data_IF_110022510683
#
_entry.id   IF_110022510683
#
_cell.length_a   1.000
_cell.length_b   1.000
_cell.length_c   1.000
_cell.angle_alpha   90.00
_cell.angle_beta   90.00
_cell.angle_gamma   90.00
#
_symmetry.space_group_name_H-M   'P 1'
#
loop_
_entity.id
_entity.type
_entity.pdbx_description
1 polymer ?
#
# COMPACT_ATOMS: atom_id res chain seq x y z
N UNK A 1 2.63 42.82 -52.79
CA UNK A 1 3.51 43.02 -51.59
C UNK A 1 3.69 41.46 -51.24
N UNK A 2 4.94 40.89 -50.49
CA UNK A 2 5.70 39.87 -50.44
C UNK A 2 5.54 39.92 -48.52
N UNK A 3 5.24 38.97 -48.50
CA UNK A 3 5.29 38.54 -46.60
C UNK A 3 6.10 38.62 -45.78
N UNK A 4 6.20 38.81 -44.41
CA UNK A 4 7.26 38.53 -44.00
C UNK A 4 6.43 38.05 -42.49
N UNK A 5 5.91 37.10 -41.98
CA UNK A 5 5.68 36.37 -40.61
C UNK A 5 7.27 35.92 -40.32
N UNK A 6 7.85 36.86 -39.54
CA UNK A 6 9.14 36.45 -38.38
C UNK A 6 8.92 34.93 -37.47
N UNK A 7 9.57 34.33 -38.06
CA UNK A 7 9.44 32.89 -36.98
C UNK A 7 10.14 33.11 -35.72
N UNK A 8 9.61 33.29 -34.63
CA UNK A 8 10.37 33.20 -33.16
C UNK A 8 11.34 32.33 -33.40
N UNK A 9 12.50 32.22 -33.41
CA UNK A 9 13.64 31.49 -32.51
C UNK A 9 13.98 30.96 -31.64
N UNK A 10 12.80 29.61 -31.56
CA UNK A 10 13.13 29.21 -29.35
C UNK A 10 11.85 28.14 -29.82
N UNK A 11 11.14 28.16 -30.39
CA UNK A 11 9.94 26.75 -30.15
C UNK A 11 10.49 25.45 -30.21
N UNK A 12 10.60 24.46 -29.22
CA UNK A 12 11.22 22.79 -29.24
C UNK A 12 10.30 22.60 -30.49
N UNK A 13 10.96 21.65 -30.99
CA UNK A 13 10.60 20.85 -32.14
C UNK A 13 9.21 19.59 -32.03
N UNK A 14 8.22 20.19 -31.93
CA UNK A 14 7.51 19.53 -32.34
C UNK A 14 7.54 17.79 -32.19
N UNK A 15 7.33 17.45 -31.01
CA UNK A 15 7.35 15.99 -30.90
C UNK A 15 6.46 15.49 -31.14
N UNK A 16 6.77 13.92 -31.95
CA UNK A 16 6.24 13.44 -32.81
C UNK A 16 4.65 12.75 -31.86
N UNK A 17 3.11 13.02 -32.63
CA UNK A 17 2.98 12.30 -31.99
C UNK A 17 2.66 10.73 -31.07
N UNK A 18 3.52 9.77 -31.29
CA UNK A 18 3.72 8.63 -30.29
C UNK A 18 4.41 9.41 -29.27
N UNK A 19 5.65 10.71 -29.41
CA UNK A 19 6.35 10.59 -28.35
C UNK A 19 6.00 11.60 -27.30
N UNK A 20 4.80 12.31 -27.94
CA UNK A 20 3.64 13.30 -26.91
C UNK A 20 2.71 12.51 -26.14
N UNK A 21 2.21 11.15 -27.07
CA UNK A 21 1.86 10.40 -25.92
C UNK A 21 1.89 9.64 -24.67
N UNK A 22 3.21 9.55 -25.04
CA UNK A 22 4.27 8.33 -24.37
C UNK A 22 4.62 9.87 -22.95
N UNK A 23 4.80 10.59 -23.28
CA UNK A 23 5.25 12.03 -22.38
C UNK A 23 3.97 12.72 -21.21
N UNK A 24 2.98 12.39 -22.05
CA UNK A 24 1.44 12.52 -21.21
C UNK A 24 0.80 11.61 -20.42
N UNK A 25 1.49 10.07 -21.16
CA UNK A 25 0.93 8.70 -20.33
C UNK A 25 1.97 8.88 -19.07
N UNK A 26 3.23 9.34 -19.10
CA UNK A 26 4.07 9.63 -17.77
C UNK A 26 3.74 10.45 -17.08
N UNK A 27 3.77 11.86 -17.85
CA UNK A 27 3.46 13.14 -16.93
C UNK A 27 2.77 13.26 -15.29
N UNK A 28 3.26 14.01 -14.62
CA UNK A 28 3.63 14.14 -13.26
C UNK A 28 1.82 14.53 -13.36
N UNK A 29 1.30 15.15 -13.63
CA UNK A 29 0.08 15.49 -14.08
C UNK A 29 -0.87 14.96 -14.89
N UNK A 30 -0.84 13.81 -15.57
CA UNK A 30 -1.67 12.82 -16.18
C UNK A 30 -2.88 12.59 -15.69
N UNK A 31 -4.13 12.99 -16.72
CA UNK A 31 -5.27 12.63 -16.28
C UNK A 31 -6.04 11.28 -16.40
N UNK A 32 -4.76 10.55 -17.38
CA UNK A 32 -4.87 9.37 -17.70
C UNK A 32 -5.14 8.49 -16.64
N UNK A 33 -6.04 7.71 -16.73
CA UNK A 33 -6.78 6.48 -15.84
C UNK A 33 -5.24 5.32 -15.78
N UNK A 34 -4.07 4.77 -16.91
CA UNK A 34 -3.45 3.82 -16.60
C UNK A 34 -2.15 5.10 -16.49
N UNK A 35 -2.02 6.23 -16.08
CA UNK A 35 -0.63 6.57 -15.37
C UNK A 35 -0.32 6.23 -14.34
N UNK A 36 0.92 6.08 -14.25
CA UNK A 36 1.98 5.64 -13.03
C UNK A 36 1.47 7.21 -11.95
N UNK A 37 1.24 8.10 -12.42
CA UNK A 37 1.43 9.22 -11.59
C UNK A 37 -0.35 9.38 -11.08
N UNK A 38 -1.44 8.37 -12.04
CA UNK A 38 -2.61 8.57 -11.40
C UNK A 38 -2.67 7.97 -9.68
N UNK A 39 -1.82 6.56 -10.22
CA UNK A 39 -1.99 5.55 -9.33
C UNK A 39 -1.60 5.83 -7.94
N UNK A 40 0.27 6.79 -8.10
CA UNK A 40 0.55 7.22 -7.15
C UNK A 40 -0.29 8.08 -6.36
N UNK A 41 -0.69 9.48 -7.16
CA UNK A 41 -1.99 10.56 -6.31
C UNK A 41 -2.35 9.60 -5.55
N UNK A 42 -3.15 8.31 -6.32
CA UNK A 42 -4.20 8.04 -5.06
C UNK A 42 -3.56 7.03 -3.93
N UNK A 43 -2.09 6.32 -4.48
CA UNK A 43 -1.43 5.75 -2.82
C UNK A 43 -0.87 6.52 -2.11
N UNK A 44 -1.05 7.91 -2.42
CA UNK A 44 -0.54 9.42 -1.50
C UNK A 44 -2.02 9.73 -0.74
N UNK A 45 -2.91 9.95 -1.43
CA UNK A 45 -4.12 9.94 -0.89
C UNK A 45 -4.45 8.82 0.23
N UNK A 46 -4.45 8.03 -0.34
CA UNK A 46 -4.58 6.78 0.58
C UNK A 46 -3.92 6.14 2.11
N UNK A 47 -2.15 6.43 1.52
CA UNK A 47 -1.61 6.38 2.73
C UNK A 47 -1.98 7.22 3.63
N UNK A 48 -2.13 8.66 3.39
CA UNK A 48 -2.32 10.02 4.24
C UNK A 48 -3.70 9.39 4.98
N UNK A 49 -4.72 8.87 4.19
CA UNK A 49 -5.66 8.28 5.25
C UNK A 49 -5.80 7.56 6.70
N UNK A 50 -5.17 6.40 6.04
CA UNK A 50 -4.64 5.42 6.46
C UNK A 50 -4.11 5.68 7.66
N UNK A 51 -3.06 6.71 7.54
CA UNK A 51 -2.18 6.64 8.80
C UNK A 51 -2.59 8.24 9.67
N UNK A 52 -3.56 8.69 9.50
CA UNK A 52 -4.18 9.60 10.30
C UNK A 52 -5.49 8.70 10.90
N UNK A 53 -5.66 7.71 11.07
CA UNK A 53 -6.49 6.35 11.21
C UNK A 53 -5.55 6.09 12.44
N UNK A 54 -4.43 5.12 11.82
CA UNK A 54 -3.45 4.73 12.71
C UNK A 54 -2.80 5.45 13.93
N UNK A 55 -2.37 6.89 13.67
CA UNK A 55 -1.76 7.99 14.78
C UNK A 55 -3.03 8.31 15.83
N UNK A 56 -4.45 7.84 15.59
CA UNK A 56 -5.42 8.53 16.09
C UNK A 56 -5.65 6.74 17.33
N UNK A 57 -5.00 5.95 16.57
CA UNK A 57 -5.87 4.44 17.42
C UNK A 57 -4.91 4.22 18.59
N UNK A 58 -5.42 3.61 19.68
CA UNK A 58 -4.72 2.93 21.09
C UNK A 58 -4.01 3.77 21.48
N UNK A 59 -4.25 5.12 21.73
CA UNK A 59 -3.61 6.22 22.70
C UNK A 59 -2.67 6.49 23.62
N UNK A 60 -3.30 5.06 24.51
CA UNK A 60 -2.84 4.74 25.28
C UNK A 60 -1.64 3.94 25.94
N UNK A 61 -1.46 2.93 24.68
CA UNK A 61 -0.23 2.37 24.64
C UNK A 61 0.99 2.79 23.78
N UNK A 62 2.15 2.82 24.40
CA UNK A 62 3.51 3.29 24.03
C UNK A 62 3.98 2.73 22.32
N UNK A 63 3.71 1.49 22.57
CA UNK A 63 4.00 0.87 21.34
C UNK A 63 3.32 1.16 19.90
N UNK A 64 2.12 1.51 20.21
CA UNK A 64 1.19 2.05 19.37
C UNK A 64 1.77 3.83 18.80
N UNK A 65 2.22 4.58 19.89
CA UNK A 65 2.77 5.57 19.65
C UNK A 65 4.23 5.57 18.82
N UNK A 66 4.88 4.16 19.02
CA UNK A 66 6.27 4.26 17.83
C UNK A 66 5.88 4.48 16.64
N UNK A 67 6.86 5.44 16.47
CA UNK A 67 6.31 5.76 14.20
C UNK A 67 6.65 4.86 13.80
N UNK A 68 7.91 3.62 14.07
CA UNK A 68 8.09 2.48 13.11
C UNK A 68 7.13 1.63 13.23
N UNK A 69 5.95 1.77 14.11
CA UNK A 69 4.81 0.80 14.48
C UNK A 69 3.84 1.63 13.60
N UNK A 70 3.80 2.53 13.50
CA UNK A 70 2.29 3.49 12.49
C UNK A 70 2.74 3.00 11.35
N UNK A 71 3.74 3.24 10.75
CA UNK A 71 4.64 3.35 9.51
C UNK A 71 4.37 1.61 8.82
N UNK A 72 4.41 1.09 9.77
CA UNK A 72 4.57 -0.65 9.23
C UNK A 72 3.14 -1.04 9.15
N UNK A 73 1.63 -0.37 10.18
CA UNK A 73 0.98 -0.63 10.10
C UNK A 73 0.23 0.08 8.93
N UNK A 74 0.46 1.13 8.92
CA UNK A 74 0.05 2.21 7.69
C UNK A 74 0.48 1.55 6.09
N UNK A 75 1.53 0.83 5.79
CA UNK A 75 1.91 0.04 4.64
C UNK A 75 1.47 -1.51 4.52
N UNK A 76 1.27 -2.26 5.87
CA UNK A 76 0.63 -3.13 5.67
C UNK A 76 -0.80 -3.03 5.08
N UNK A 77 -1.45 -2.15 5.54
CA UNK A 77 -2.84 -1.49 4.87
C UNK A 77 -2.46 -0.82 3.83
N UNK A 78 -2.42 -0.43 3.47
CA UNK A 78 -1.58 0.28 1.77
C UNK A 78 -1.94 -0.96 0.69
N UNK A 79 -0.96 -1.81 1.11
CA UNK A 79 -0.07 -3.11 0.66
C UNK A 79 -1.36 -4.49 0.60
N UNK A 80 -2.13 -3.99 1.25
CA UNK A 80 -3.56 -4.98 1.73
C UNK A 80 -4.36 -5.06 0.39
N UNK A 81 -4.72 -3.28 0.11
CA UNK A 81 -5.63 -2.29 -1.19
C UNK A 81 -4.98 -2.40 -2.30
N UNK A 82 -4.04 -2.47 -2.58
CA UNK A 82 -3.23 -2.39 -3.42
C UNK A 82 -2.91 -4.20 -4.00
N UNK A 83 -2.88 -5.48 -3.68
CA UNK A 83 -2.71 -6.32 -3.33
C UNK A 83 -4.00 -6.75 -4.31
N UNK A 84 -4.24 -7.15 -5.77
CA UNK A 84 -4.94 -7.78 -5.96
C UNK A 84 -4.92 -9.14 -5.86
N UNK A 85 -5.92 -9.86 -5.49
CA UNK A 85 -5.75 -11.54 -4.89
C UNK A 85 -5.28 -12.25 -6.54
N UNK A 86 -4.44 -12.72 -6.90
CA UNK A 86 -4.12 -13.57 -8.16
C UNK A 86 -5.11 -14.49 -7.87
N UNK A 87 -5.55 -14.55 -9.36
CA UNK A 87 -6.94 -15.09 -9.53
C UNK A 87 -6.31 -16.27 -10.20
N UNK A 88 -5.51 -17.30 -10.12
CA UNK A 88 -4.77 -18.09 -10.27
C UNK A 88 -5.32 -19.44 -9.33
N UNK A 89 -6.20 -20.15 -9.53
CA UNK A 89 -6.93 -21.22 -9.61
C UNK A 89 -8.10 -21.75 -9.77
N UNK A 90 -8.92 -20.74 -9.59
CA UNK A 90 -10.56 -20.75 -9.81
C UNK A 90 -10.64 -20.30 -11.56
N UNK A 91 -11.38 -21.48 -12.39
CA UNK A 91 -11.75 -21.08 -13.34
C UNK A 91 -12.85 -20.84 -13.81
N UNK A 92 -13.05 -19.16 -13.34
CA UNK A 92 -14.32 -18.68 -13.25
C UNK A 92 -13.39 -17.00 -14.06
N UNK A 93 -14.67 -15.87 -14.15
CA UNK A 93 -14.47 -14.87 -14.52
C UNK A 93 -12.95 -13.85 -13.27
N UNK A 94 -12.41 -13.42 -13.49
CA UNK A 94 -11.51 -12.85 -12.35
C UNK A 94 -12.71 -11.86 -12.09
N UNK A 95 -13.74 -11.75 -10.95
CA UNK A 95 -14.83 -10.69 -10.32
C UNK A 95 -14.36 -10.87 -8.72
N UNK A 96 -13.05 -10.06 -8.39
CA UNK A 96 -12.99 -9.73 -7.14
C UNK A 96 -12.82 -7.91 -7.07
N UNK A 97 -13.98 -6.81 -7.17
CA UNK A 97 -13.74 -5.29 -7.11
C UNK A 97 -12.47 -5.12 -5.99
N UNK A 98 -11.25 -3.74 -6.64
CA UNK A 98 -10.58 -3.43 -5.71
C UNK A 98 -10.76 -3.51 -4.06
N UNK A 99 -9.91 -4.22 -3.43
CA UNK A 99 -9.90 -4.08 -1.84
C UNK A 99 -10.08 -2.31 -1.53
N UNK A 100 -10.94 -1.91 -0.95
CA UNK A 100 -10.61 -0.91 -0.30
C UNK A 100 -10.74 -0.59 0.99
N UNK A 101 -10.20 -0.09 1.00
CA UNK A 101 -9.44 -0.05 3.05
C UNK A 101 -10.79 1.24 3.44
N UNK A 102 -11.12 0.55 4.49
CA UNK A 102 -12.48 1.03 4.92
C UNK A 102 -11.75 1.15 6.84
N UNK A 103 -12.29 2.59 7.27
CA UNK A 103 -11.97 2.79 8.37
C UNK A 103 -12.56 1.66 9.62
N UNK A 104 -11.40 1.54 10.74
CA UNK A 104 -11.83 0.06 11.05
C UNK A 104 -10.98 -0.68 10.90
N UNK A 105 -10.39 -0.92 9.90
CA UNK A 105 -9.75 -1.95 9.50
C UNK A 105 -8.18 -2.20 9.82
N UNK A 106 -7.79 -0.41 10.58
CA UNK A 106 -6.50 -0.30 11.22
C UNK A 106 -6.69 -1.05 13.43
N UNK A 107 -7.98 -0.96 13.02
CA UNK A 107 -7.98 -1.51 14.80
C UNK A 107 -8.06 -3.37 14.52
N UNK A 108 -8.13 -3.75 13.89
CA UNK A 108 -8.14 -5.00 13.62
C UNK A 108 -6.49 -5.53 13.49
N UNK A 109 -6.00 -5.09 12.33
CA UNK A 109 -4.64 -5.15 12.19
C UNK A 109 -3.78 -4.85 13.43
N UNK A 110 -4.18 -3.70 14.48
CA UNK A 110 -3.23 -3.26 15.97
C UNK A 110 -3.41 -4.33 16.63
N UNK A 111 -4.08 -5.32 17.11
CA UNK A 111 -3.74 -6.44 17.84
C UNK A 111 -3.28 -7.82 17.26
N UNK A 112 -3.54 -7.95 15.98
CA UNK A 112 -2.32 -8.52 15.13
C UNK A 112 -0.62 -8.39 15.23
N UNK A 113 -0.74 -6.98 14.96
CA UNK A 113 0.50 -6.56 14.91
C UNK A 113 1.96 -6.64 16.17
N UNK A 114 0.31 -6.31 17.34
CA UNK A 114 1.13 -6.79 18.63
C UNK A 114 1.51 -7.65 19.24
N UNK A 115 0.78 -8.94 18.52
CA UNK A 115 0.98 -9.84 19.41
C UNK A 115 2.26 -10.80 18.42
N UNK A 116 2.64 -10.52 17.18
CA UNK A 116 3.72 -10.47 16.20
C UNK A 116 4.76 -9.95 16.69
N UNK A 117 4.53 -8.94 16.94
CA UNK A 117 6.10 -7.75 17.45
C UNK A 117 6.42 -8.72 19.28
N UNK A 118 5.53 -9.22 19.79
CA UNK A 118 5.69 -9.78 20.96
C UNK A 118 6.25 -10.65 21.02
N UNK A 119 5.48 -11.49 20.37
CA UNK A 119 6.07 -13.25 20.14
C UNK A 119 7.56 -13.09 19.94
N UNK A 120 7.63 -12.39 18.42
CA UNK A 120 9.16 -11.65 17.62
C UNK A 120 10.08 -11.59 18.96
N UNK A 121 9.71 -10.63 19.64
CA UNK A 121 10.59 -10.21 20.57
C UNK A 121 10.68 -10.94 21.99
N UNK A 122 10.06 -12.18 22.47
CA UNK A 122 9.78 -13.46 23.17
C UNK A 122 11.28 -14.35 22.29
N UNK A 123 10.91 -14.99 21.39
CA UNK A 123 11.66 -15.99 20.61
C UNK A 123 12.66 -15.53 20.75
N UNK A 124 13.42 -13.65 20.50
CA UNK A 124 14.60 -13.73 20.03
C UNK A 124 15.35 -13.27 21.28
N UNK A 125 14.49 -13.90 22.77
CA UNK A 125 15.45 -13.70 23.96
C UNK A 125 15.38 -15.03 24.80
N UNK A 126 14.56 -15.91 24.52
CA UNK A 126 14.59 -16.87 25.00
C UNK A 126 15.13 -18.59 24.37
N UNK A 127 14.69 -18.91 23.14
CA UNK A 127 14.79 -19.97 22.57
C UNK A 127 15.46 -20.68 22.02
N UNK A 128 16.87 -21.46 22.11
CA UNK A 128 17.87 -22.26 20.98
C UNK A 128 16.62 -23.26 20.95
N UNK A 129 15.31 -23.85 21.41
CA UNK A 129 14.73 -24.95 21.17
C UNK A 129 13.33 -24.74 19.93
N UNK A 130 13.12 -23.46 20.19
CA UNK A 130 11.98 -23.36 18.96
C UNK A 130 12.45 -22.79 17.45
N UNK A 131 13.42 -23.51 16.54
CA UNK A 131 14.08 -23.63 15.58
C UNK A 131 12.80 -22.95 14.55
N UNK A 132 11.72 -23.30 14.34
CA UNK A 132 10.42 -23.36 13.61
C UNK A 132 9.66 -21.97 14.13
N UNK A 133 9.64 -21.23 15.16
CA UNK A 133 9.04 -20.69 15.75
C UNK A 133 9.94 -18.99 15.18
N UNK A 134 11.04 -19.29 15.43
CA UNK A 134 12.51 -17.80 14.96
C UNK A 134 12.37 -18.11 13.47
N UNK A 135 12.02 -19.01 12.28
CA UNK A 135 11.48 -18.91 11.25
C UNK A 135 10.57 -18.01 10.47
N UNK A 136 9.51 -18.37 11.37
CA UNK A 136 8.18 -17.18 10.95
C UNK A 136 8.09 -15.73 11.95
N UNK A 137 8.73 -15.72 13.24
CA UNK A 137 8.78 -14.32 14.39
C UNK A 137 9.79 -13.84 13.88
N UNK A 138 10.54 -13.65 13.18
CA UNK A 138 12.23 -13.28 12.97
C UNK A 138 11.58 -11.32 13.10
N UNK A 139 12.29 -11.14 14.19
CA UNK A 139 11.86 -9.29 14.33
C UNK A 139 12.24 -8.36 13.48
N UNK A 140 12.83 -9.41 11.89
CA UNK A 140 13.21 -8.04 11.25
C UNK A 140 11.70 -8.25 10.15
N UNK A 141 10.79 -9.27 10.13
CA UNK A 141 10.16 -9.74 9.28
C UNK A 141 8.34 -9.62 9.51
N UNK A 142 8.61 -8.91 10.68
CA UNK A 142 7.39 -8.64 11.87
C UNK A 142 5.81 -7.96 10.64
N UNK A 143 6.43 -7.30 9.92
CA UNK A 143 5.22 -6.56 8.58
C UNK A 143 4.50 -7.53 8.08
N UNK A 144 5.78 -8.63 7.54
CA UNK A 144 5.52 -9.76 6.27
C UNK A 144 4.11 -10.77 7.09
N UNK A 145 4.27 -10.90 8.46
CA UNK A 145 4.31 -12.11 9.32
C UNK A 145 2.49 -11.45 9.36
N UNK A 146 2.42 -10.03 10.40
CA UNK A 146 1.37 -9.44 10.35
C UNK A 146 0.15 -9.43 9.07
N UNK A 147 1.08 -8.83 7.94
CA UNK A 147 0.32 -8.48 6.77
C UNK A 147 -0.65 -10.20 6.36
N UNK A 148 0.60 -10.93 6.68
CA UNK A 148 -0.22 -12.51 6.19
C UNK A 148 -0.95 -12.82 7.06
N UNK A 149 -1.22 -12.53 8.83
CA UNK A 149 -2.63 -12.98 9.16
C UNK A 149 -3.91 -11.92 8.92
N UNK A 150 -3.19 -10.38 8.74
CA UNK A 150 -4.26 -9.49 8.48
C UNK A 150 -4.84 -10.36 6.80
N UNK A 151 -4.53 -10.70 5.90
CA UNK A 151 -5.03 -10.82 5.04
C UNK A 151 -5.93 -12.46 5.26
N UNK A 152 -5.17 -13.47 5.91
CA UNK A 152 -6.25 -14.49 6.33
C UNK A 152 -7.44 -13.63 7.02
N UNK A 153 -7.28 -12.77 8.11
CA UNK A 153 -8.48 -12.29 8.66
C UNK A 153 -10.19 -11.70 7.72
N UNK A 154 -9.02 -11.21 6.82
CA UNK A 154 -10.16 -10.41 5.96
C UNK A 154 -10.95 -11.02 4.83
N UNK A 155 -10.31 -12.36 4.29
CA UNK A 155 -11.06 -13.32 3.81
C UNK A 155 -12.26 -13.44 4.30
N UNK A 156 -12.84 -13.38 5.64
CA UNK A 156 -13.93 -13.73 6.78
C UNK A 156 -14.57 -12.47 6.96
N UNK A 157 -13.70 -11.02 7.39
CA UNK A 157 -14.61 -9.83 8.01
C UNK A 157 -15.23 -8.69 6.35
N UNK A 158 -14.07 -9.29 5.65
CA UNK A 158 -14.71 -7.85 4.08
C UNK A 158 -15.87 -8.24 3.80
N UNK A 159 -16.15 -8.94 4.04
CA UNK A 159 -18.18 -8.94 4.04
C UNK A 159 -19.04 -7.77 4.99
N UNK A 160 -18.49 -7.60 6.15
CA UNK A 160 -19.13 -7.19 6.86
C UNK A 160 -18.48 -5.61 6.93
N UNK A 161 -17.92 -5.70 6.11
CA UNK A 161 -17.36 -3.72 5.25
C UNK A 161 -18.02 -2.93 4.18
N UNK A 162 -19.08 -4.04 3.75
CA UNK A 162 -20.04 -4.13 2.60
C UNK A 162 -20.75 -2.71 2.94
#
# INVERSE_FOLDING_TARGET
>A
ASSSSVAHPLMPPSLSPPILAEAEANHPLSLASDSPWTQYHEDAALRQTIRMDVERSFPESAFFRDEAVQAAMTTILLVWCRHAPTASDTAGPPVCAPRAYRQGMHELLGPLYWAVASDARRCDRNDQERHEASLILDPEYIEHDAYTLFEQLMVFVEDWYD
#
